data_IF_178372402122
#
_entry.id   IF_178372402122
#
_cell.length_a   1.000
_cell.length_b   1.000
_cell.length_c   1.000
_cell.angle_alpha   90.00
_cell.angle_beta   90.00
_cell.angle_gamma   90.00
#
_symmetry.space_group_name_H-M   'P 1'
#
loop_
_entity.id
_entity.type
_entity.pdbx_description
1 polymer ?
#
# COMPACT_ATOMS: atom_id res chain seq x y z
N UNK A 1 -28.55 -24.77 10.12
CA UNK A 1 -27.17 -24.24 9.53
C UNK A 1 -26.37 -23.50 10.65
N UNK A 2 -25.19 -23.66 11.19
CA UNK A 2 -24.32 -23.57 11.78
C UNK A 2 -23.91 -22.13 11.73
N UNK A 3 -23.39 -21.13 12.34
CA UNK A 3 -22.93 -19.77 12.16
C UNK A 3 -21.69 -19.96 12.99
N UNK A 4 -20.91 -18.80 12.56
CA UNK A 4 -19.62 -18.44 13.55
C UNK A 4 -19.29 -16.85 13.47
N UNK A 5 -19.29 -16.46 14.42
CA UNK A 5 -19.19 -14.79 14.15
C UNK A 5 -17.87 -14.61 14.89
N UNK A 6 -17.21 -13.51 13.66
CA UNK A 6 -15.48 -13.48 14.32
C UNK A 6 -15.53 -12.06 14.14
N UNK A 7 -14.07 -11.41 14.71
CA UNK A 7 -14.10 -10.32 14.69
C UNK A 7 -14.00 -9.90 13.22
N UNK A 8 -14.16 -8.77 12.06
CA UNK A 8 -14.03 -8.73 10.74
C UNK A 8 -12.55 -8.43 10.82
N UNK A 9 -12.17 -9.40 9.52
CA UNK A 9 -10.19 -9.43 9.92
C UNK A 9 -9.56 -8.09 8.87
N UNK A 10 -8.59 -8.12 9.37
CA UNK A 10 -7.47 -6.69 8.16
C UNK A 10 -6.74 -7.96 7.37
N UNK A 11 -6.11 -7.18 6.39
CA UNK A 11 -5.22 -8.05 5.15
C UNK A 11 -3.75 -7.04 5.60
N UNK A 12 -2.86 -7.52 6.10
CA UNK A 12 -1.65 -7.51 5.62
C UNK A 12 -0.75 -7.27 5.02
N UNK A 13 -0.99 -7.43 3.57
CA UNK A 13 -0.49 -7.54 2.30
C UNK A 13 -1.19 -7.75 1.31
N UNK A 14 -1.62 -6.58 0.94
CA UNK A 14 -2.67 -6.43 -0.18
C UNK A 14 -2.52 -5.40 -1.42
N UNK A 15 -2.35 -5.95 -2.37
CA UNK A 15 -1.99 -5.69 -4.03
C UNK A 15 -3.21 -4.93 -4.64
N UNK A 16 -3.83 -3.87 -4.34
CA UNK A 16 -5.00 -3.32 -5.00
C UNK A 16 -4.63 -3.17 -6.38
N UNK A 17 -3.94 -3.04 -6.61
CA UNK A 17 -3.20 -2.10 -8.43
C UNK A 17 -3.46 -0.64 -8.46
N UNK A 18 -3.94 -0.15 -9.59
CA UNK A 18 -4.67 1.34 -9.81
C UNK A 18 -5.24 0.75 -11.13
N UNK A 19 -5.82 2.58 -11.61
CA UNK A 19 -6.38 2.42 -12.30
C UNK A 19 -7.81 1.73 -12.94
N UNK A 20 -8.56 0.92 -13.99
CA UNK A 20 -9.41 0.52 -14.55
C UNK A 20 -9.68 -0.90 -13.60
N UNK A 21 -8.89 -1.07 -12.59
CA UNK A 21 -9.13 -2.28 -12.07
C UNK A 21 -9.50 -2.14 -10.43
N UNK A 22 -9.13 -1.00 -10.00
CA UNK A 22 -9.19 -0.43 -8.61
C UNK A 22 -10.58 -0.20 -8.35
N UNK A 23 -11.68 0.14 -9.39
CA UNK A 23 -13.23 -0.38 -8.06
C UNK A 23 -13.57 -1.29 -7.97
N UNK A 24 -13.14 -2.37 -8.77
CA UNK A 24 -13.60 -3.81 -7.97
C UNK A 24 -12.72 -4.17 -7.35
N UNK A 25 -11.03 -4.41 -7.07
CA UNK A 25 -10.20 -4.72 -6.02
C UNK A 25 -11.06 -4.04 -4.79
N UNK A 26 -10.87 -3.03 -4.71
CA UNK A 26 -11.34 -2.01 -3.27
C UNK A 26 -12.92 -2.71 -3.11
N UNK A 27 -13.93 -2.81 -3.88
CA UNK A 27 -14.88 -3.05 -3.51
C UNK A 27 -14.89 -5.36 -2.92
N UNK A 28 -14.39 -5.70 -3.76
CA UNK A 28 -14.49 -6.79 -3.00
C UNK A 28 -13.21 -7.33 -1.89
N UNK A 29 -12.54 -6.34 -1.61
CA UNK A 29 -11.81 -6.35 -0.49
C UNK A 29 -12.67 -5.68 0.93
N UNK A 30 -13.28 -4.67 0.78
CA UNK A 30 -14.13 -3.75 1.99
C UNK A 30 -15.30 -5.00 1.97
N UNK A 31 -15.58 -6.09 1.08
CA UNK A 31 -16.54 -6.74 1.37
C UNK A 31 -16.29 -8.01 2.24
N UNK A 32 -14.92 -8.21 2.46
CA UNK A 32 -14.46 -9.01 3.60
C UNK A 32 -13.94 -8.88 4.41
N UNK A 33 -12.56 -7.37 4.00
CA UNK A 33 -11.66 -7.21 5.32
C UNK A 33 -11.75 -5.54 6.07
N UNK A 34 -11.38 -5.22 7.10
CA UNK A 34 -11.88 -3.92 8.00
C UNK A 34 -10.75 -3.27 7.31
N UNK A 35 -9.09 -3.37 7.79
CA UNK A 35 -8.29 -2.77 7.24
C UNK A 35 -7.24 -3.37 5.91
N UNK A 36 -6.62 -2.23 5.60
CA UNK A 36 -5.95 -3.19 4.78
C UNK A 36 -4.32 -3.01 4.43
N UNK A 37 -3.06 -3.72 4.57
CA UNK A 37 -2.11 -2.75 4.09
C UNK A 37 -2.02 -3.01 2.81
N UNK A 38 -1.97 -1.69 2.09
CA UNK A 38 -1.60 -1.27 0.47
C UNK A 38 -0.37 -1.91 0.27
N UNK A 39 -0.01 -2.20 -0.91
CA UNK A 39 1.07 -2.18 -1.02
C UNK A 39 1.53 -1.45 -2.37
N UNK A 40 2.89 -1.16 -2.21
CA UNK A 40 3.84 0.27 -3.06
C UNK A 40 3.98 0.05 -4.74
N UNK A 41 3.79 -1.63 -5.20
CA UNK A 41 4.86 -1.21 -6.39
C UNK A 41 3.86 -1.57 -7.38
N UNK A 42 3.22 -0.61 -7.83
CA UNK A 42 2.60 0.57 -8.92
C UNK A 42 3.65 0.16 -9.91
N UNK A 43 3.27 1.19 -11.31
CA UNK A 43 3.85 1.36 -12.46
C UNK A 43 3.55 2.77 -12.45
N UNK A 44 4.20 4.08 -12.08
CA UNK A 44 5.05 3.49 -11.35
C UNK A 44 4.87 2.93 -9.71
N UNK A 45 6.23 3.19 -9.23
CA UNK A 45 5.33 2.81 -7.99
C UNK A 45 5.58 4.10 -6.52
N UNK A 46 5.10 4.20 -5.61
CA UNK A 46 4.66 4.99 -4.77
C UNK A 46 6.12 4.77 -4.11
N UNK A 47 6.84 6.17 -4.12
CA UNK A 47 8.23 5.92 -3.19
C UNK A 47 8.29 7.40 -2.69
N UNK A 48 7.11 7.99 -2.37
CA UNK A 48 6.98 9.03 -1.72
C UNK A 48 5.47 9.24 -0.61
N UNK A 49 5.60 10.25 0.24
CA UNK A 49 4.52 10.88 0.94
C UNK A 49 3.85 11.32 0.10
N UNK A 50 4.17 12.46 -0.77
CA UNK A 50 2.72 12.86 -1.92
C UNK A 50 2.62 11.82 -2.76
N UNK A 51 3.03 10.89 -3.27
CA UNK A 51 2.38 9.65 -3.92
C UNK A 51 1.72 8.78 -3.17
N UNK A 52 1.80 8.47 -2.03
CA UNK A 52 0.98 7.54 -1.01
C UNK A 52 -0.20 8.65 -0.70
N UNK A 53 -0.25 9.73 -0.42
CA UNK A 53 -0.99 10.59 -0.63
C UNK A 53 -2.38 10.72 -1.18
N UNK A 54 -2.09 11.04 -2.99
CA UNK A 54 -2.90 10.47 -4.26
C UNK A 54 -3.19 9.37 -4.29
N UNK A 55 -2.48 8.23 -4.03
CA UNK A 55 -3.07 7.40 -4.31
C UNK A 55 -4.11 6.77 -2.70
N UNK A 56 -4.05 7.15 -2.06
CA UNK A 56 -5.04 7.10 -0.68
C UNK A 56 -6.11 8.09 -1.43
N UNK A 57 -5.96 8.99 -2.12
CA UNK A 57 -7.71 9.74 -2.60
C UNK A 57 -8.01 9.05 -3.62
N UNK A 58 -7.35 8.30 -4.58
CA UNK A 58 -7.79 7.31 -5.26
C UNK A 58 -8.87 6.10 -5.02
N UNK A 59 -8.55 5.85 -3.64
CA UNK A 59 -8.78 4.65 -2.57
C UNK A 59 -9.96 4.85 -2.11
N UNK A 60 -10.21 6.14 -1.51
CA UNK A 60 -11.11 6.77 -0.44
C UNK A 60 -12.19 7.50 -1.59
N UNK A 61 -11.99 7.65 -2.75
CA UNK A 61 -13.03 7.97 -3.87
C UNK A 61 -13.64 6.72 -4.47
N UNK A 62 -13.42 5.64 -4.03
CA UNK A 62 -14.26 4.61 -4.21
C UNK A 62 -15.53 4.39 -3.29
N UNK A 63 -15.54 5.25 -2.41
CA UNK A 63 -16.53 5.03 -0.88
C UNK A 63 -17.11 3.62 -0.80
N UNK A 64 -16.11 3.19 -0.10
CA UNK A 64 -16.15 1.92 1.11
C UNK A 64 -15.71 2.07 2.37
N UNK A 65 -15.92 0.82 2.71
CA UNK A 65 -16.28 1.08 4.16
C UNK A 65 -14.40 0.44 4.57
N UNK A 66 -13.46 -0.27 3.70
CA UNK A 66 -12.13 -0.48 3.71
C UNK A 66 -10.97 0.90 4.57
N UNK A 67 -10.78 0.37 5.59
CA UNK A 67 -9.93 1.62 6.03
C UNK A 67 -8.40 1.41 5.25
N UNK A 68 -7.40 1.94 4.49
CA UNK A 68 -6.20 1.85 3.82
C UNK A 68 -5.36 2.10 4.45
N UNK A 69 -3.98 1.50 4.82
CA UNK A 69 -2.73 1.53 5.59
C UNK A 69 -1.68 1.68 4.23
N UNK A 70 -1.02 2.82 4.39
CA UNK A 70 -0.39 3.28 3.03
C UNK A 70 1.13 2.65 3.55
N UNK A 71 1.62 2.27 2.15
CA UNK A 71 3.15 2.33 2.40
C UNK A 71 4.05 3.03 1.26
N UNK A 72 4.97 3.39 1.39
CA UNK A 72 6.01 3.16 0.58
C UNK A 72 6.83 2.79 0.17
N UNK A 73 7.46 2.61 -1.51
CA UNK A 73 8.34 1.63 -1.99
C UNK A 73 9.63 2.12 -1.36
N UNK A 74 10.68 1.34 -1.13
CA UNK A 74 11.87 1.47 -0.61
C UNK A 74 12.74 1.35 -1.59
N UNK A 75 13.38 2.64 -1.73
CA UNK A 75 14.23 2.67 -3.63
C UNK A 75 16.03 3.15 -2.85
N UNK A 76 17.19 3.10 -3.44
CA UNK A 76 18.01 3.32 -3.22
C UNK A 76 18.71 5.12 -2.92
N UNK A 77 17.53 5.83 -3.47
CA UNK A 77 17.30 7.24 -3.20
C UNK A 77 16.49 7.37 -2.14
N UNK A 78 15.62 6.76 -1.18
CA UNK A 78 14.87 7.35 -0.27
C UNK A 78 15.72 7.77 0.77
N UNK A 79 15.36 8.90 1.13
CA UNK A 79 15.76 9.86 2.27
C UNK A 79 15.25 9.35 3.59
N UNK A 80 15.97 9.33 4.97
CA UNK A 80 15.72 9.49 6.13
C UNK A 80 15.07 10.87 6.07
N UNK A 81 14.69 11.71 5.45
CA UNK A 81 13.32 12.83 5.53
C UNK A 81 12.33 12.72 4.92
N UNK A 82 12.43 11.59 3.67
CA UNK A 82 11.09 11.16 3.59
C UNK A 82 10.61 10.49 4.16
N UNK A 83 11.02 9.14 5.02
CA UNK A 83 10.70 8.50 5.84
C UNK A 83 9.79 9.43 7.35
N UNK A 84 10.65 10.59 7.76
CA UNK A 84 10.12 11.66 8.81
C UNK A 84 8.79 11.77 8.03
N UNK A 85 8.95 12.33 6.90
CA UNK A 85 7.66 12.83 6.28
C UNK A 85 6.48 11.80 6.08
N UNK A 86 6.88 10.81 5.74
CA UNK A 86 5.77 9.88 5.68
C UNK A 86 5.00 9.57 6.94
N UNK A 87 6.09 9.38 7.82
CA UNK A 87 5.35 9.21 9.44
C UNK A 87 4.99 9.94 9.87
N UNK A 88 4.60 11.32 9.82
CA UNK A 88 4.44 12.78 10.35
C UNK A 88 3.06 13.02 9.29
N UNK A 89 2.65 12.70 8.48
CA UNK A 89 1.54 12.51 7.32
C UNK A 89 0.48 11.53 8.34
N UNK A 90 0.45 10.51 9.00
CA UNK A 90 -0.32 9.80 9.35
C UNK A 90 -0.89 8.78 8.70
N UNK A 91 -0.66 8.93 7.91
CA UNK A 91 -1.34 7.71 6.53
C UNK A 91 -0.60 6.67 6.04
N UNK A 92 0.68 6.96 6.03
CA UNK A 92 2.03 5.97 5.70
C UNK A 92 2.29 4.84 7.19
N UNK A 93 1.92 4.24 6.83
CA UNK A 93 2.09 3.24 8.09
C UNK A 93 3.47 2.18 7.95
N UNK A 94 4.18 1.70 7.02
CA UNK A 94 5.00 1.14 6.46
C UNK A 94 6.15 1.90 5.27
N UNK A 95 7.14 0.87 5.20
CA UNK A 95 8.42 1.28 4.38
C UNK A 95 8.20 -0.44 3.85
N UNK A 96 8.22 -0.49 2.38
CA UNK A 96 8.42 -2.06 1.83
C UNK A 96 9.64 -1.78 0.92
N UNK A 97 10.11 -2.91 1.50
CA UNK A 97 11.76 -3.20 1.01
C UNK A 97 11.37 -4.21 -0.66
N UNK A 98 12.03 -4.35 -1.20
CA UNK A 98 11.91 -5.27 -2.55
C UNK A 98 13.72 -5.22 -3.35
N UNK A 99 14.03 -6.46 -3.11
CA UNK A 99 16.14 -6.40 -4.03
C UNK A 99 15.26 -6.06 -5.19
N UNK A 100 15.83 -5.23 -6.04
CA UNK A 100 15.82 -4.73 -7.69
C UNK A 100 15.58 -6.25 -8.12
N UNK A 101 14.63 -6.35 -8.93
CA UNK A 101 14.04 -7.49 -9.97
C UNK A 101 13.58 -8.75 -9.31
N UNK A 102 13.56 -8.46 -7.79
CA UNK A 102 13.10 -10.25 -7.59
C UNK A 102 11.67 -10.47 -7.64
N UNK A 103 10.77 -9.54 -7.90
CA UNK A 103 9.11 -10.09 -7.90
C UNK A 103 9.07 -8.99 -9.38
N UNK A 104 7.75 -8.97 -9.02
CA UNK A 104 6.67 -7.78 -10.08
C UNK A 104 6.81 -6.43 -9.89
N UNK A 105 7.08 -5.48 -10.66
CA UNK A 105 6.89 -4.36 -10.51
C UNK A 105 8.24 -3.91 -9.27
N UNK A 106 9.45 -4.92 -9.20
CA UNK A 106 10.24 -4.54 -8.20
C UNK A 106 12.05 -3.96 -8.74
N UNK A 107 11.93 -3.19 -10.10
CA UNK A 107 13.18 -2.96 -10.74
C UNK A 107 13.79 -1.73 -10.37
N UNK A 108 12.93 -1.39 -9.39
CA UNK A 108 13.29 -0.04 -8.36
C UNK A 108 13.86 -0.09 -7.25
N UNK A 109 13.52 -1.01 -7.34
CA UNK A 109 14.20 -2.14 -5.50
C UNK A 109 15.27 -1.40 -5.05
N UNK A 110 15.95 -2.13 -4.50
CA UNK A 110 16.94 -1.65 -3.57
C UNK A 110 18.23 -2.35 -4.01
N UNK A 111 19.35 -2.06 -4.49
CA UNK A 111 20.20 -2.80 -5.10
C UNK A 111 21.45 -3.53 -4.13
N UNK A 112 21.54 -2.22 -2.94
CA UNK A 112 22.67 -2.81 -2.15
C UNK A 112 21.91 -2.28 -0.36
N UNK A 113 22.17 -3.09 0.14
CA UNK A 113 21.28 -3.39 1.54
C UNK A 113 21.87 -2.13 2.30
N UNK A 114 23.11 -2.08 2.13
CA UNK A 114 24.15 -0.88 2.99
C UNK A 114 23.72 0.31 2.69
N UNK A 115 22.72 0.43 1.63
CA UNK A 115 22.91 2.24 1.57
C UNK A 115 22.60 2.85 2.51
#
# INVERSE_FOLDING_TARGET
>A
MQSLTIIRPDDWHLHLRDGAVLARTVADTAAQFNRAMIMPNLSPPVVDTAMAIAYKARLDAQNTSLTPLMTLYLTDNTSAQEIQLAFDSGIVKAVKLYPAGATTNSAAGVTNIEN
#
